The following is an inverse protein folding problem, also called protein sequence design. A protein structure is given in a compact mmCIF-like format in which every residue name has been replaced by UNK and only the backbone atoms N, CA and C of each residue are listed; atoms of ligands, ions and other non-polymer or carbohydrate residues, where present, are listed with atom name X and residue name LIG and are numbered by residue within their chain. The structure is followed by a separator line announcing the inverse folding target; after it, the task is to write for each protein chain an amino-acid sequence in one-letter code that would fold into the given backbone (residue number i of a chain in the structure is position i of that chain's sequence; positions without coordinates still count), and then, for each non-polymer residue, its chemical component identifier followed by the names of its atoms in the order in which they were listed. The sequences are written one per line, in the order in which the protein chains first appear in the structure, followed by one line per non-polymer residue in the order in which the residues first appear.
data_IF_679872934782
#
_entry.id   IF_679872934782
#
_cell.length_a   1.000
_cell.length_b   1.000
_cell.length_c   1.000
_cell.angle_alpha   90.00
_cell.angle_beta   90.00
_cell.angle_gamma   90.00
#
_symmetry.space_group_name_H-M   'P 1'
#
loop_
_entity.id
_entity.type
_entity.pdbx_description
1 polymer ?
#
# COMPACT_ATOMS: atom_id res chain seq x y z
N UNK A 1 -0.52 -11.39 2.61
CA UNK A 1 -2.22 -10.98 2.59
C UNK A 1 -2.34 -11.03 1.17
N UNK A 2 -3.83 -11.70 1.19
CA UNK A 2 -4.89 -11.34 0.04
C UNK A 2 -6.02 -10.62 -0.31
N UNK A 3 -6.66 -10.16 -1.47
CA UNK A 3 -7.33 -9.37 -1.33
C UNK A 3 -7.85 -9.85 -2.62
N UNK A 4 -9.43 -9.04 -2.92
CA UNK A 4 -10.26 -9.59 -3.88
C UNK A 4 -9.54 -8.58 -4.82
N UNK A 5 -9.16 -7.21 -4.43
CA UNK A 5 -8.72 -6.57 -5.89
C UNK A 5 -7.55 -5.49 -5.31
N UNK A 6 -6.98 -4.88 -6.51
CA UNK A 6 -5.74 -4.09 -6.03
C UNK A 6 -6.08 -2.88 -4.96
N UNK A 7 -7.16 -2.30 -5.56
CA UNK A 7 -8.04 -1.22 -4.29
C UNK A 7 -7.51 -2.00 -2.62
N UNK A 8 -8.41 -2.82 -2.33
CA UNK A 8 -7.87 -3.26 -1.19
C UNK A 8 -6.81 -3.89 -0.52
N UNK A 9 -5.86 -4.01 -2.04
CA UNK A 9 -4.59 -4.79 -1.40
C UNK A 9 -3.58 -3.09 -1.04
N UNK A 10 -4.08 -2.30 -2.02
CA UNK A 10 -3.73 -0.66 -1.47
C UNK A 10 -3.84 0.26 -0.09
N UNK A 11 -5.34 -0.02 0.05
CA UNK A 11 -6.46 0.33 1.40
C UNK A 11 -5.72 -0.50 2.68
N UNK A 12 -4.49 -2.24 2.55
CA UNK A 12 -4.41 -2.54 3.03
C UNK A 12 -2.96 -2.47 3.51
N UNK A 13 -2.13 -1.93 2.71
CA UNK A 13 -0.69 -1.26 2.83
C UNK A 13 -1.24 0.41 3.72
N UNK A 14 -1.98 0.53 3.43
CA UNK A 14 -2.20 1.66 4.10
C UNK A 14 -2.43 1.52 5.24
N UNK A 15 -3.35 0.92 5.98
CA UNK A 15 -3.62 0.19 6.82
C UNK A 15 -2.45 0.12 8.09
N UNK A 16 -1.85 -0.84 7.20
CA UNK A 16 -0.49 -1.25 7.95
C UNK A 16 0.60 -0.33 8.50
N UNK A 17 0.70 0.98 7.34
CA UNK A 17 1.61 1.85 7.88
C UNK A 17 0.81 2.81 9.06
N UNK A 18 -0.63 2.74 8.65
CA UNK A 18 -1.70 3.41 9.98
C UNK A 18 -1.05 2.95 11.40
N UNK A 19 -1.63 1.84 11.45
CA UNK A 19 -1.24 0.80 12.52
C UNK A 19 0.49 1.03 13.01
N UNK A 20 1.30 1.12 12.40
CA UNK A 20 2.96 1.34 12.55
C UNK A 20 2.84 2.53 13.30
N UNK A 21 2.14 3.81 12.72
CA UNK A 21 2.06 5.41 13.30
C UNK A 21 1.34 5.10 14.28
N UNK A 22 0.36 4.62 14.69
CA UNK A 22 -0.26 4.49 15.88
C UNK A 22 0.57 3.76 17.28
N UNK A 23 1.46 2.80 16.57
CA UNK A 23 2.13 2.13 17.79
C UNK A 23 3.50 2.90 18.40
N UNK A 24 3.78 4.08 17.44
CA UNK A 24 4.82 5.00 17.18
C UNK A 24 4.06 6.49 18.19
N UNK A 25 3.32 6.48 18.12
CA UNK A 25 2.37 7.60 18.39
C UNK A 25 0.90 7.55 19.33
N UNK A 26 0.81 6.60 20.59
CA UNK A 26 -0.44 6.42 21.05
C UNK A 26 -1.30 7.37 21.49
N UNK A 27 -1.15 8.40 21.68
CA UNK A 27 -1.54 9.81 22.10
C UNK A 27 -1.98 10.50 21.09
N UNK A 28 -1.87 10.08 19.67
CA UNK A 28 -2.11 10.99 18.73
C UNK A 28 -3.66 10.76 18.12
N UNK A 29 -4.43 11.30 18.64
CA UNK A 29 -6.12 10.50 17.96
C UNK A 29 -6.30 10.70 16.32
N UNK A 30 -5.87 11.81 15.62
CA UNK A 30 -5.43 11.93 14.82
C UNK A 30 -4.26 11.94 13.63
N UNK A 31 -4.38 10.76 12.75
CA UNK A 31 -2.93 10.21 12.26
C UNK A 31 -3.27 11.02 10.61
N UNK A 32 -1.86 12.11 10.22
CA UNK A 32 -1.93 12.58 9.02
C UNK A 32 -0.38 11.95 8.82
N UNK A 33 -0.66 11.93 7.32
CA UNK A 33 0.82 11.50 6.55
C UNK A 33 0.85 11.82 5.11
N UNK A 34 1.95 12.21 4.54
CA UNK A 34 1.85 12.02 3.11
C UNK A 34 2.42 10.82 2.41
N UNK A 35 1.84 11.02 1.05
CA UNK A 35 2.69 10.23 0.18
C UNK A 35 4.21 9.69 0.37
N UNK A 36 4.94 10.62 0.50
CA UNK A 36 6.25 10.57 0.56
C UNK A 36 6.71 9.59 2.11
N UNK A 37 5.98 10.26 3.12
CA UNK A 37 6.09 8.75 3.98
C UNK A 37 5.61 7.33 3.66
N UNK A 38 4.94 7.00 2.76
CA UNK A 38 4.64 6.07 2.62
C UNK A 38 5.48 5.27 1.86
N UNK A 39 5.61 6.06 0.91
CA UNK A 39 7.09 5.73 0.02
C UNK A 39 8.50 5.53 0.99
N UNK A 40 8.56 5.87 1.79
CA UNK A 40 9.52 6.33 2.57
C UNK A 40 9.42 4.76 3.79
N UNK A 41 8.08 4.33 3.97
CA UNK A 41 7.78 3.24 4.66
C UNK A 41 8.29 2.08 3.18
N UNK A 42 7.49 1.73 2.71
CA UNK A 42 7.82 0.91 1.49
C UNK A 42 9.11 0.79 1.42
N UNK A 43 9.68 1.56 1.11
CA UNK A 43 11.44 1.37 0.98
C UNK A 43 12.00 1.18 1.84
N UNK A 44 11.43 1.20 3.34
CA UNK A 44 12.50 0.63 4.54
C UNK A 44 12.05 -0.51 4.50
N UNK A 45 11.25 -1.22 4.11
CA UNK A 45 11.17 -2.71 4.27
C UNK A 45 11.95 -3.68 3.10
N UNK A 46 12.91 -4.53 4.03
CA UNK A 46 13.70 -5.34 3.41
C UNK A 46 13.17 -5.85 1.86
N UNK A 47 11.73 -6.58 1.77
CA UNK A 47 11.54 -6.45 0.40
C UNK A 47 10.16 -6.38 0.45
N UNK A 48 9.35 -6.57 -0.51
CA UNK A 48 7.66 -5.58 -1.15
C UNK A 48 8.00 -6.12 -2.30
N UNK A 49 7.01 -7.10 -2.84
CA UNK A 49 6.29 -7.72 -3.84
C UNK A 49 4.82 -8.10 -3.82
N UNK A 50 3.75 -7.45 -4.81
CA UNK A 50 2.36 -7.99 -5.04
C UNK A 50 2.47 -9.08 -6.34
N UNK A 51 1.43 -9.96 -6.38
CA UNK A 51 1.68 -11.24 -7.10
C UNK A 51 -0.09 -10.37 -7.32
N UNK A 52 -0.44 -10.14 -8.81
CA UNK A 52 -1.78 -9.59 -9.31
C UNK A 52 -2.19 -11.25 -10.33
N UNK A 53 -3.15 -11.41 -9.85
CA UNK A 53 -3.86 -12.61 -10.69
C UNK A 53 -4.58 -11.94 -12.34
N UNK A 54 -3.37 -12.13 -13.28
CA UNK A 54 -4.28 -11.80 -14.87
C UNK A 54 -4.92 -13.21 -15.26
N UNK A 55 -6.90 -12.76 -15.48
CA UNK A 55 -7.08 -13.54 -15.82
C UNK A 55 -7.23 -13.94 -17.60
N UNK A 56 -6.42 -13.61 -18.37
CA UNK A 56 -6.05 -13.22 -20.09
C UNK A 56 -5.11 -14.77 -19.81
N UNK A 57 -4.46 -14.40 -19.15
CA UNK A 57 -2.96 -15.90 -18.96
C UNK A 57 -3.42 -16.64 -17.78
N UNK A 58 -4.02 -16.44 -17.42
CA UNK A 58 -4.46 -17.84 -16.05
C UNK A 58 -3.21 -17.94 -15.41
N UNK A 59 -2.41 -16.50 -15.05
CA UNK A 59 -1.61 -16.84 -13.80
C UNK A 59 -1.00 -15.33 -12.88
N UNK A 60 -0.75 -15.49 -11.98
CA UNK A 60 0.00 -14.93 -11.18
C UNK A 60 1.41 -13.56 -11.50
N UNK A 61 0.91 -12.61 -11.98
CA UNK A 61 2.34 -11.65 -12.53
C UNK A 61 2.68 -10.69 -11.31
N UNK A 62 4.30 -11.03 -10.90
CA UNK A 62 4.90 -10.46 -9.77
C UNK A 62 5.32 -8.90 -10.49
N UNK A 63 4.91 -8.22 -9.39
CA UNK A 63 4.92 -6.39 -9.50
C UNK A 63 6.18 -6.44 -8.28
N UNK A 64 6.79 -5.25 -8.97
CA UNK A 64 7.93 -4.84 -7.94
C UNK A 64 7.26 -3.78 -6.82
N UNK A 65 8.12 -3.21 -5.85
CA UNK A 65 7.86 -2.12 -5.09
C UNK A 65 7.56 -0.73 -5.84
N UNK A 66 8.26 -0.59 -7.09
CA UNK A 66 7.82 0.53 -7.67
C UNK A 66 6.41 0.43 -8.06
N UNK A 67 6.20 -0.39 -8.88
CA UNK A 67 4.71 -0.64 -9.34
C UNK A 67 3.71 -0.51 -7.75
N UNK A 68 3.46 -1.08 -6.99
CA UNK A 68 3.17 -0.95 -5.78
C UNK A 68 2.87 0.63 -5.06
N UNK A 69 4.24 1.71 -5.39
CA UNK A 69 3.95 3.10 -5.00
C UNK A 69 3.34 3.95 -6.07
N UNK A 70 3.70 3.01 -7.74
CA UNK A 70 2.17 4.05 -8.58
C UNK A 70 1.19 3.56 -8.35
N UNK A 71 0.45 2.53 -7.80
CA UNK A 71 -0.63 1.69 -7.28
C UNK A 71 -1.11 2.49 -6.39
N UNK A 72 -0.61 2.57 -4.62
CA UNK A 72 -0.72 3.56 -4.06
C UNK A 72 -1.22 5.29 -4.65
N UNK A 73 -0.25 5.64 -5.25
CA UNK A 73 -0.69 7.12 -5.73
C UNK A 73 -1.92 7.21 -6.47
N UNK A 74 -2.32 6.23 -7.53
CA UNK A 74 -3.31 6.15 -8.13
C UNK A 74 -4.62 6.22 -7.24
N UNK A 75 -4.23 5.20 -6.03
CA UNK A 75 -5.59 4.98 -5.15
C UNK A 75 -5.55 6.06 -4.61
N UNK A 76 -5.12 6.69 -3.81
CA UNK A 76 -5.10 8.06 -2.94
C UNK A 76 -5.86 8.88 -3.68
N UNK A 77 -5.16 9.17 -5.02
CA UNK A 77 -5.54 10.52 -6.05
C UNK A 77 -7.30 10.32 -6.04
N UNK A 78 -7.80 8.85 -6.27
CA UNK A 78 -9.16 8.41 -6.31
C UNK A 78 -9.85 8.75 -5.22
N UNK A 79 -9.44 8.68 -4.17
CA UNK A 79 -10.10 8.84 -2.84
C UNK A 79 -10.39 10.09 -2.29
N UNK A 80 -9.63 10.95 -2.98
CA UNK A 80 -8.95 12.51 -2.61
C UNK A 80 -10.01 13.23 -3.98
N UNK A 81 -11.07 12.78 -4.83
CA UNK A 81 -12.37 13.41 -5.23
C UNK A 81 -13.38 12.65 -5.11
#
# INVERSE_FOLDING_TARGET
MDYDSISQAMDGICGLYERKLKDLNPATGNITYDIADLYNFIDGLADMSALVYDHRIQAFLPNDRQWIKQKLFQHLKKLAH
#
